data_IF_464291995433
#
_entry.id   IF_464291995433
#
_cell.length_a   1.000
_cell.length_b   1.000
_cell.length_c   1.000
_cell.angle_alpha   90.00
_cell.angle_beta   90.00
_cell.angle_gamma   90.00
#
_symmetry.space_group_name_H-M   'P 1'
#
loop_
_entity.id
_entity.type
_entity.pdbx_description
1 polymer ?
#
# COMPACT_ATOMS: atom_id res chain seq x y z
N UNK A 1 10.22 -20.65 8.90
CA UNK A 1 11.49 -20.88 8.53
C UNK A 1 11.85 -19.93 7.01
N UNK A 2 11.58 -20.43 6.19
CA UNK A 2 11.73 -19.94 4.88
C UNK A 2 10.59 -18.43 4.40
N UNK A 3 9.63 -18.24 4.57
CA UNK A 3 9.25 -16.94 4.37
C UNK A 3 9.73 -15.45 5.01
N UNK A 4 10.34 -16.21 6.41
CA UNK A 4 10.59 -14.85 7.21
C UNK A 4 12.39 -14.54 6.31
N UNK A 5 12.79 -15.77 5.91
CA UNK A 5 14.74 -15.39 5.47
C UNK A 5 14.26 -14.66 3.82
N UNK A 6 13.34 -14.86 3.82
CA UNK A 6 12.98 -14.12 2.66
C UNK A 6 12.44 -12.75 2.42
N UNK A 7 12.15 -12.93 3.24
CA UNK A 7 11.45 -10.99 3.84
C UNK A 7 12.67 -10.73 4.09
N UNK A 8 13.55 -11.11 4.48
CA UNK A 8 14.80 -10.57 5.05
C UNK A 8 15.83 -10.34 4.01
N UNK A 9 15.99 -11.06 3.14
CA UNK A 9 16.75 -11.30 1.81
C UNK A 9 15.76 -9.99 1.05
N UNK A 10 14.90 -9.62 0.88
CA UNK A 10 13.90 -8.74 0.24
C UNK A 10 14.41 -7.54 0.70
N UNK A 11 14.40 -7.40 2.37
CA UNK A 11 14.52 -5.96 2.54
C UNK A 11 16.05 -6.09 2.51
N UNK A 12 17.13 -6.89 2.83
CA UNK A 12 18.18 -5.95 2.36
C UNK A 12 18.66 -6.02 0.94
N UNK A 13 17.96 -6.41 0.12
CA UNK A 13 18.30 -6.53 -1.53
C UNK A 13 17.45 -5.65 -2.31
N UNK A 14 16.09 -5.45 -1.67
CA UNK A 14 14.87 -4.42 -2.65
C UNK A 14 14.51 -6.06 -4.12
N UNK A 15 15.02 -6.98 -3.85
CA UNK A 15 14.68 -8.24 -4.46
C UNK A 15 14.12 -9.72 -3.86
N UNK A 16 13.83 -10.14 -4.89
CA UNK A 16 13.48 -11.71 -4.16
C UNK A 16 13.25 -12.35 -5.72
N UNK A 17 13.91 -13.86 -6.30
CA UNK A 17 13.65 -14.40 -7.29
C UNK A 17 11.81 -15.26 -7.02
N UNK A 18 11.47 -14.70 -8.37
CA UNK A 18 10.26 -15.24 -8.09
C UNK A 18 9.15 -16.36 -8.18
N UNK A 19 8.51 -17.19 -7.61
CA UNK A 19 8.52 -18.49 -8.01
C UNK A 19 7.01 -18.87 -8.59
N UNK A 20 6.28 -19.68 -9.29
CA UNK A 20 5.53 -19.94 -10.09
C UNK A 20 4.97 -21.10 -9.33
N UNK A 21 3.67 -20.45 -8.79
CA UNK A 21 3.37 -21.73 -7.62
C UNK A 21 1.83 -21.92 -8.63
N UNK A 22 1.00 -23.61 -8.02
CA UNK A 22 0.06 -24.04 -8.30
C UNK A 22 -1.45 -23.25 -7.55
N UNK A 23 -2.39 -23.28 -7.64
CA UNK A 23 -3.64 -22.48 -7.36
C UNK A 23 -3.70 -23.20 -5.53
N UNK A 24 -3.23 -24.11 -5.37
CA UNK A 24 -3.73 -24.72 -3.93
C UNK A 24 -2.41 -24.27 -3.27
N UNK A 25 -1.04 -24.33 -3.94
CA UNK A 25 -0.19 -24.10 -3.04
C UNK A 25 -0.29 -22.27 -2.57
N UNK A 26 -1.16 -21.40 -3.42
CA UNK A 26 -1.16 -20.25 -3.40
C UNK A 26 -2.00 -19.97 -2.40
N UNK A 27 -3.22 -20.47 -1.74
CA UNK A 27 -4.09 -20.16 -1.18
C UNK A 27 -3.20 -20.55 0.03
N UNK A 28 -2.84 -21.68 0.26
CA UNK A 28 -1.50 -21.95 1.37
C UNK A 28 -0.83 -21.10 1.92
N UNK A 29 -0.15 -20.63 0.98
CA UNK A 29 0.67 -19.10 1.27
C UNK A 29 -0.14 -18.22 1.41
N UNK A 30 -1.24 -17.84 0.63
CA UNK A 30 -2.25 -16.86 1.00
C UNK A 30 -2.47 -16.50 2.97
N UNK A 31 -3.35 -17.49 3.07
CA UNK A 31 -3.32 -17.96 4.82
C UNK A 31 -1.95 -17.71 5.82
N UNK A 32 -1.09 -18.02 5.42
CA UNK A 32 0.81 -17.92 5.93
C UNK A 32 0.68 -16.21 6.12
N UNK A 33 0.64 -15.82 4.95
CA UNK A 33 0.90 -13.93 5.49
C UNK A 33 -0.18 -13.98 5.82
N UNK A 34 -1.75 -13.59 5.77
CA UNK A 34 -2.34 -13.40 6.04
C UNK A 34 -1.93 -13.33 7.94
N UNK A 35 -1.61 -14.55 8.26
CA UNK A 35 -1.24 -14.31 9.51
C UNK A 35 0.16 -13.90 10.22
N UNK A 36 0.79 -14.03 9.06
CA UNK A 36 1.89 -12.96 9.45
C UNK A 36 1.26 -11.93 9.70
N UNK A 37 0.92 -11.32 8.50
CA UNK A 37 0.22 -9.83 8.54
C UNK A 37 -0.64 -9.46 9.96
N UNK A 38 -1.17 -10.55 10.71
CA UNK A 38 -2.25 -9.99 11.41
C UNK A 38 -1.20 -9.75 13.06
N UNK A 39 -0.08 -11.03 13.04
CA UNK A 39 0.60 -10.98 13.77
C UNK A 39 1.71 -9.91 13.77
N UNK A 40 2.01 -9.38 12.79
CA UNK A 40 2.45 -7.84 12.92
C UNK A 40 1.48 -6.55 13.12
N UNK A 41 0.51 -6.98 13.19
CA UNK A 41 -0.65 -5.94 13.50
C UNK A 41 -0.53 -6.25 15.41
N UNK A 42 -0.92 -7.26 15.71
CA UNK A 42 -0.71 -7.46 17.29
C UNK A 42 0.37 -7.06 17.46
N UNK A 43 1.57 -6.74 17.16
CA UNK A 43 2.56 -6.42 17.24
C UNK A 43 2.69 -5.21 17.70
N UNK A 44 2.21 -4.23 16.44
CA UNK A 44 2.11 -3.19 16.55
C UNK A 44 0.86 -2.60 17.50
N UNK A 45 0.08 -2.85 17.94
CA UNK A 45 -1.23 -2.54 18.56
C UNK A 45 -0.63 -2.80 19.88
N UNK A 46 0.18 -4.02 20.16
CA UNK A 46 1.01 -4.12 22.10
C UNK A 46 1.72 -2.85 21.55
N UNK A 47 2.55 -2.31 20.97
CA UNK A 47 3.51 -1.20 21.34
C UNK A 47 2.84 0.12 21.36
N UNK A 48 1.76 0.31 20.20
CA UNK A 48 0.68 1.61 20.45
C UNK A 48 0.30 1.49 21.90
N UNK A 49 -0.36 0.42 22.76
CA UNK A 49 -1.05 0.36 24.04
C UNK A 49 -0.09 0.85 24.89
N UNK A 50 0.81 0.09 25.00
CA UNK A 50 2.40 0.00 25.81
C UNK A 50 2.28 1.60 25.70
N UNK A 51 2.60 2.62 24.64
CA UNK A 51 3.02 4.07 24.68
C UNK A 51 1.68 4.82 25.21
N UNK A 52 1.03 4.51 24.78
CA UNK A 52 -0.45 5.24 25.18
C UNK A 52 -0.64 5.32 26.32
N UNK A 53 -0.42 4.44 27.66
CA UNK A 53 -0.42 4.31 29.32
C UNK A 53 0.64 4.92 29.41
N UNK A 54 1.56 5.59 29.33
CA UNK A 54 2.14 6.84 29.66
C UNK A 54 1.66 7.72 29.39
N UNK A 55 1.68 8.70 30.51
CA UNK A 55 1.77 9.85 30.45
C UNK A 55 1.90 11.07 29.85
N UNK A 56 1.18 11.62 29.32
CA UNK A 56 1.49 12.71 28.18
C UNK A 56 1.92 11.81 26.32
N UNK A 57 1.55 10.89 26.69
CA UNK A 57 1.43 10.17 25.22
C UNK A 57 0.24 9.66 24.75
N UNK A 58 -0.81 10.34 23.77
CA UNK A 58 -1.99 10.34 23.54
C UNK A 58 -1.76 9.75 21.84
N UNK A 59 -1.71 8.64 21.58
CA UNK A 59 -1.64 8.13 19.86
C UNK A 59 -2.85 8.50 19.18
N UNK A 60 -2.84 9.37 17.99
CA UNK A 60 -3.77 9.70 17.45
C UNK A 60 -4.75 8.47 17.09
N UNK A 61 -6.32 8.63 17.32
CA UNK A 61 -6.69 7.42 15.98
C UNK A 61 -6.72 8.19 14.40
N UNK A 62 -6.80 7.84 13.34
CA UNK A 62 -7.66 8.14 12.25
C UNK A 62 -8.75 9.30 12.52
N UNK A 63 -8.74 9.87 11.13
CA UNK A 63 -9.91 10.94 11.54
C UNK A 63 -10.77 10.20 10.52
N UNK A 64 -12.64 10.21 11.07
CA UNK A 64 -13.38 9.65 10.16
C UNK A 64 -13.67 11.21 9.19
N UNK A 65 -13.51 10.79 8.09
CA UNK A 65 -13.29 11.86 7.15
C UNK A 65 -15.12 12.31 6.95
N UNK A 66 -15.32 13.59 6.99
CA UNK A 66 -16.63 13.98 6.95
C UNK A 66 -17.31 13.44 5.70
N UNK A 67 -16.46 13.04 4.44
CA UNK A 67 -17.02 12.82 2.77
C UNK A 67 -17.53 11.00 3.27
N UNK A 68 -16.97 10.54 4.21
CA UNK A 68 -17.91 8.82 4.64
C UNK A 68 -19.02 9.08 5.20
N UNK A 69 -19.26 10.07 6.14
CA UNK A 69 -20.24 10.14 6.98
C UNK A 69 -21.33 9.73 6.30
N UNK A 70 -21.46 10.57 4.83
CA UNK A 70 -22.81 10.34 4.16
C UNK A 70 -22.98 9.14 3.42
N UNK A 71 -21.92 8.23 3.74
CA UNK A 71 -22.35 6.89 2.65
C UNK A 71 -22.90 5.72 4.00
N UNK A 72 -23.59 5.16 3.13
CA UNK A 72 -24.14 3.87 3.49
C UNK A 72 -22.78 2.81 3.80
N UNK A 73 -23.04 2.39 5.54
CA UNK A 73 -22.13 1.39 5.91
C UNK A 73 -21.52 0.03 5.23
N UNK A 74 -22.11 -0.56 4.23
CA UNK A 74 -22.03 -1.26 3.42
C UNK A 74 -20.90 -0.77 1.70
N UNK A 75 -21.29 0.70 1.46
CA UNK A 75 -20.12 1.59 0.83
C UNK A 75 -19.29 1.87 1.31
N UNK A 76 -19.23 2.36 2.74
CA UNK A 76 -18.02 1.80 3.68
C UNK A 76 -17.05 1.34 3.79
N UNK A 77 -17.90 0.09 4.08
CA UNK A 77 -16.84 -1.79 3.74
C UNK A 77 -16.47 -1.57 2.48
N UNK A 78 -17.30 -1.28 1.07
CA UNK A 78 -17.05 -1.62 0.04
C UNK A 78 -15.56 -0.68 -0.79
N UNK A 79 -15.19 0.80 0.08
CA UNK A 79 -14.37 1.16 -0.43
C UNK A 79 -13.01 1.04 0.42
N UNK A 80 -13.35 0.91 1.54
CA UNK A 80 -12.29 0.58 2.30
C UNK A 80 -11.23 -0.74 2.16
N UNK A 81 -11.82 -1.65 2.02
CA UNK A 81 -11.82 -3.49 2.19
C UNK A 81 -11.91 -3.57 0.46
N UNK A 82 -12.39 -2.81 -0.18
CA UNK A 82 -11.99 -3.88 -2.20
C UNK A 82 -11.01 -2.72 -2.82
N UNK A 83 -11.76 -1.07 -2.92
CA UNK A 83 -11.80 -0.85 -3.32
C UNK A 83 -9.99 0.23 -3.60
N UNK A 84 -9.90 0.27 -2.30
CA UNK A 84 -8.63 1.19 -1.74
C UNK A 84 -7.76 0.41 -2.02
N UNK A 85 -7.44 -0.87 -1.07
CA UNK A 85 -6.45 -1.77 -1.37
C UNK A 85 -5.79 -2.07 -3.15
N UNK A 86 -7.10 -2.19 -4.03
CA UNK A 86 -7.26 -2.58 -5.41
C UNK A 86 -6.03 -1.52 -5.85
N UNK A 87 -6.41 0.03 -5.72
CA UNK A 87 -6.04 1.17 -6.00
C UNK A 87 -4.44 1.60 -5.58
N UNK A 88 -4.23 1.66 -4.39
CA UNK A 88 -2.73 1.33 -3.80
C UNK A 88 -2.12 0.04 -4.23
N UNK A 89 -2.69 -0.94 -4.39
CA UNK A 89 -1.44 -2.43 -5.00
C UNK A 89 -1.16 -2.12 -6.44
N UNK A 90 -2.19 -1.53 -7.63
CA UNK A 90 -2.38 -1.02 -8.77
C UNK A 90 -0.63 0.17 -8.48
N UNK A 91 -1.45 1.15 -7.52
CA UNK A 91 -0.24 2.09 -7.73
C UNK A 91 1.11 1.83 -7.09
N UNK A 92 1.70 1.03 -6.32
CA UNK A 92 2.67 0.85 -5.44
C UNK A 92 3.31 -0.59 -6.00
N UNK A 93 2.82 -1.62 -6.22
CA UNK A 93 3.13 -2.55 -6.23
C UNK A 93 3.79 -3.01 -8.15
N UNK A 94 2.68 -2.19 -8.93
CA UNK A 94 3.16 -2.60 -9.91
C UNK A 94 4.26 -2.37 -10.26
N UNK A 95 4.58 -0.85 -9.66
CA UNK A 95 6.59 -0.12 -9.52
C UNK A 95 7.50 -1.38 -9.25
N UNK A 96 7.29 -2.21 -8.39
CA UNK A 96 7.96 -3.11 -8.23
C UNK A 96 8.93 -4.07 -9.17
N UNK A 97 8.02 -3.83 -10.45
CA UNK A 97 8.35 -4.96 -11.19
C UNK A 97 8.33 -3.89 -12.38
N UNK A 98 9.34 -3.08 -12.66
CA UNK A 98 9.24 -3.02 -13.87
C UNK A 98 8.72 -3.30 -15.52
N UNK A 99 8.22 -2.47 -16.36
CA UNK A 99 7.09 -2.61 -17.55
C UNK A 99 6.74 -1.34 -18.04
N UNK A 100 6.44 -1.38 -19.38
CA UNK A 100 6.27 0.31 -19.70
C UNK A 100 4.87 0.02 -18.79
N UNK A 101 3.61 -0.60 -18.85
CA UNK A 101 2.23 -0.45 -18.38
C UNK A 101 2.74 -0.25 -16.49
N UNK A 102 3.27 -1.19 -16.42
CA UNK A 102 3.23 -1.09 -14.91
C UNK A 102 3.95 0.45 -14.29
N UNK A 103 4.71 0.78 -15.34
CA UNK A 103 5.40 2.10 -14.95
C UNK A 103 4.28 3.49 -14.94
N UNK A 104 3.16 3.11 -15.94
CA UNK A 104 1.92 4.34 -16.89
C UNK A 104 1.32 3.85 -15.33
N UNK A 105 1.08 3.12 -14.96
CA UNK A 105 -0.16 2.82 -14.13
C UNK A 105 0.39 3.17 -12.68
N UNK A 106 1.27 2.62 -12.07
CA UNK A 106 2.33 3.57 -10.87
C UNK A 106 1.92 5.23 -11.04
N UNK A 107 2.60 5.61 -12.44
CA UNK A 107 2.89 7.09 -12.08
C UNK A 107 1.25 7.68 -12.07
N UNK A 108 0.19 7.32 -12.74
CA UNK A 108 -1.19 7.55 -12.85
C UNK A 108 -1.64 7.52 -11.94
N UNK A 109 -1.62 6.50 -10.77
CA UNK A 109 -2.42 6.09 -9.38
C UNK A 109 -1.37 7.41 -8.38
N UNK A 110 0.07 7.75 -8.77
CA UNK A 110 0.74 8.70 -7.79
C UNK A 110 0.09 10.03 -8.05
N UNK A 111 -0.59 11.02 -9.40
CA UNK A 111 -0.75 11.84 -9.57
C UNK A 111 -2.25 11.55 -8.89
N UNK A 112 -3.22 10.42 -9.21
CA UNK A 112 -4.23 10.33 -8.65
C UNK A 112 -4.32 10.27 -7.14
N UNK A 113 -3.64 9.72 -6.55
CA UNK A 113 -3.10 10.13 -5.16
C UNK A 113 -2.99 11.58 -4.77
N UNK A 114 -1.63 12.34 -5.24
CA UNK A 114 -1.68 13.34 -4.81
C UNK A 114 -3.04 14.45 -5.01
N UNK A 115 -3.62 14.57 -5.89
CA UNK A 115 -4.26 15.65 -6.60
C UNK A 115 -5.55 15.07 -5.30
N UNK A 116 -5.87 13.43 -5.30
CA UNK A 116 -7.42 13.69 -4.24
C UNK A 116 -7.19 13.34 -2.81
N UNK A 117 -5.91 13.00 -2.62
CA UNK A 117 -5.83 12.43 -1.30
C UNK A 117 -4.82 13.80 -0.56
N UNK A 118 -3.73 14.21 -1.44
CA UNK A 118 -2.77 15.59 -0.28
C UNK A 118 -3.48 16.90 -1.16
N UNK A 119 -4.10 17.17 -1.62
CA UNK A 119 -4.31 18.39 -2.44
C UNK A 119 -5.73 18.32 -2.11
N UNK A 120 -6.88 17.48 -1.93
CA UNK A 120 -8.55 17.14 -1.49
C UNK A 120 -9.15 17.87 -3.26
N UNK A 121 -8.13 17.79 -4.05
CA UNK A 121 -9.05 17.69 -5.17
C UNK A 121 -10.25 16.99 -5.69
N UNK A 122 -11.22 17.46 -6.39
CA UNK A 122 -12.75 16.72 -6.30
C UNK A 122 -12.09 15.18 -7.37
N UNK A 123 -12.72 14.34 -6.57
CA UNK A 123 -12.41 13.10 -7.66
C UNK A 123 -12.34 12.81 -9.71
N UNK A 124 -13.30 13.91 -9.78
CA UNK A 124 -13.22 14.27 -11.14
C UNK A 124 -12.05 14.38 -11.49
N UNK A 125 -11.50 16.14 -11.37
CA UNK A 125 -10.19 15.91 -11.60
C UNK A 125 -9.11 15.29 -11.60
N UNK A 126 -8.92 14.57 -10.49
CA UNK A 126 -8.17 13.32 -10.10
C UNK A 126 -7.78 12.22 -10.66
N UNK A 127 -9.26 12.32 -11.40
CA UNK A 127 -9.47 10.67 -12.82
C UNK A 127 -9.00 11.74 -13.54
N UNK A 128 -9.85 12.14 -13.96
CA UNK A 128 -9.19 13.24 -15.79
C UNK A 128 -7.86 13.77 -15.58
N UNK A 129 -6.98 14.17 -14.42
CA UNK A 129 -5.38 14.06 -14.77
C UNK A 129 -4.64 12.79 -14.51
N UNK A 130 -5.26 11.63 -13.79
CA UNK A 130 -4.55 10.69 -13.83
C UNK A 130 -4.61 9.91 -15.26
N UNK A 131 -6.00 9.96 -15.91
CA UNK A 131 -6.14 9.55 -17.49
C UNK A 131 -4.87 10.25 -18.45
N UNK A 132 -5.36 11.63 -18.50
CA UNK A 132 -4.35 12.77 -19.06
C UNK A 132 -2.75 12.31 -19.12
N UNK A 133 -2.21 11.98 -17.80
CA UNK A 133 -1.24 11.53 -17.88
C UNK A 133 -0.71 9.86 -18.25
N UNK A 134 -1.69 8.85 -18.06
CA UNK A 134 -1.53 7.95 -18.79
C UNK A 134 -1.46 8.10 -20.34
N UNK A 135 -2.42 8.57 -20.84
CA UNK A 135 -2.59 8.73 -22.54
C UNK A 135 -0.97 9.11 -22.84
N UNK A 136 -0.37 10.51 -22.23
CA UNK A 136 0.62 11.53 -22.36
C UNK A 136 1.84 10.34 -22.40
N UNK A 137 1.68 9.43 -21.11
CA UNK A 137 3.68 8.39 -21.17
C UNK A 137 2.49 7.38 -22.11
N UNK A 138 1.88 7.58 -22.43
CA UNK A 138 1.99 5.86 -23.32
C UNK A 138 2.40 5.83 -24.59
N UNK A 139 2.36 7.96 -25.40
CA UNK A 139 2.87 8.66 -26.46
C UNK A 139 4.35 8.70 -26.46
N UNK A 140 4.87 9.16 -25.16
CA UNK A 140 6.16 9.85 -24.84
C UNK A 140 6.97 8.81 -24.85
N UNK A 141 6.83 7.73 -23.92
CA UNK A 141 7.72 6.68 -23.75
C UNK A 141 8.12 5.81 -24.87
N UNK A 142 9.54 6.45 -25.45
CA UNK A 142 9.64 5.87 -26.55
C UNK A 142 10.77 4.11 -26.16
N UNK A 143 10.97 3.33 -26.86
CA UNK A 143 12.12 2.39 -26.40
C UNK A 143 13.21 2.42 -26.29
N UNK A 144 14.32 3.82 -26.30
CA UNK A 144 15.68 4.27 -25.85
C UNK A 144 15.25 4.68 -24.21
N UNK A 145 13.64 5.59 -23.78
CA UNK A 145 13.46 5.56 -22.77
C UNK A 145 13.47 4.46 -21.39
N UNK A 146 12.38 3.20 -22.57
CA UNK A 146 12.06 2.28 -21.30
C UNK A 146 13.22 1.24 -21.39
N UNK A 147 14.42 1.48 -22.42
CA UNK A 147 15.66 0.67 -22.12
C UNK A 147 16.47 1.16 -20.49
N UNK A 148 16.61 2.52 -20.91
CA UNK A 148 17.38 3.28 -19.40
C UNK A 148 16.41 2.57 -18.31
N UNK A 149 15.33 3.39 -18.60
CA UNK A 149 14.60 2.81 -16.70
C UNK A 149 14.56 1.28 -16.59
N UNK A 150 14.37 0.58 -17.52
CA UNK A 150 14.75 -0.98 -17.16
C UNK A 150 15.88 -1.15 -16.59
N UNK A 151 17.23 -0.31 -17.15
CA UNK A 151 18.31 -0.41 -16.38
C UNK A 151 18.01 0.01 -15.27
N UNK A 152 17.64 1.61 -14.77
CA UNK A 152 17.40 2.15 -13.54
C UNK A 152 17.11 1.11 -12.71
N UNK A 153 15.65 0.63 -12.55
CA UNK A 153 15.34 -0.28 -12.19
C UNK A 153 15.60 -1.65 -11.86
N UNK A 154 16.74 -1.99 -12.82
CA UNK A 154 17.40 -3.33 -12.23
C UNK A 154 18.61 -2.74 -11.40
N UNK A 155 19.15 -1.82 -11.48
CA UNK A 155 20.50 -1.11 -10.43
C UNK A 155 19.79 -0.82 -9.58
N UNK A 156 18.74 -0.26 -8.93
CA UNK A 156 18.37 0.42 -8.19
C UNK A 156 17.33 -0.10 -7.15
N UNK A 157 16.72 -1.69 -7.23
CA UNK A 157 16.10 -2.46 -6.89
C UNK A 157 15.53 -2.56 -5.64
N UNK A 158 16.64 -1.87 -4.65
CA UNK A 158 16.55 -1.63 -2.83
C UNK A 158 15.95 -0.32 -3.11
N UNK A 159 16.39 1.05 -3.49
CA UNK A 159 15.68 2.30 -3.23
C UNK A 159 14.44 2.49 -3.74
N UNK A 160 14.10 1.90 -4.91
CA UNK A 160 12.78 1.74 -5.52
C UNK A 160 12.08 0.93 -4.43
N UNK A 161 12.21 -0.34 -4.03
CA UNK A 161 11.42 -1.29 -2.95
C UNK A 161 11.28 -0.25 -1.68
N UNK A 162 12.03 0.62 -1.27
CA UNK A 162 11.65 1.82 -0.08
C UNK A 162 11.41 3.13 -0.54
N UNK A 163 11.00 3.39 -1.17
CA UNK A 163 10.78 4.15 -1.71
C UNK A 163 9.43 4.28 -2.19
N UNK A 164 8.80 3.09 -2.53
CA UNK A 164 7.32 2.38 -2.92
C UNK A 164 6.73 1.91 -1.46
N UNK A 165 7.41 1.71 -0.68
CA UNK A 165 6.52 1.51 0.68
C UNK A 165 7.02 2.78 1.36
N UNK A 166 7.69 3.17 1.22
CA UNK A 166 7.77 4.57 2.43
C UNK A 166 6.37 5.29 1.90
N UNK A 167 6.71 5.94 0.38
CA UNK A 167 5.19 6.39 0.06
C UNK A 167 3.83 5.89 0.29
N UNK A 168 3.81 4.62 -0.18
CA UNK A 168 2.58 4.06 0.49
C UNK A 168 2.08 4.31 1.71
N UNK A 169 3.33 4.22 2.51
CA UNK A 169 3.12 4.39 4.86
C UNK A 169 2.95 6.42 4.94
N UNK A 170 3.29 7.12 3.93
CA UNK A 170 3.14 8.28 3.91
C UNK A 170 1.75 8.95 3.58
N UNK A 171 1.19 7.94 2.79
CA UNK A 171 -0.19 8.60 2.34
C UNK A 171 -0.86 8.33 2.96
N UNK A 172 -0.86 7.53 3.91
CA UNK A 172 -1.87 7.06 4.88
C UNK A 172 -1.92 8.26 6.21
N UNK A 173 -0.69 8.46 6.45
CA UNK A 173 -0.77 10.07 7.23
C UNK A 173 -2.03 11.04 6.94
N UNK A 174 -2.32 10.63 5.57
CA UNK A 174 -3.54 11.88 5.52
C UNK A 174 -5.16 11.37 5.73
N UNK A 175 -5.05 10.25 6.66
CA UNK A 175 -5.98 9.66 7.22
C UNK A 175 -6.18 10.60 8.47
N UNK A 176 -5.18 11.00 9.00
CA UNK A 176 -5.20 11.56 10.13
C UNK A 176 -5.00 13.43 10.44
N UNK A 177 -5.78 13.34 11.48
CA UNK A 177 -5.83 15.12 11.43
C UNK A 177 -4.12 15.93 11.54
N UNK A 178 -4.13 16.84 10.35
CA UNK A 178 -2.73 17.20 10.54
C UNK A 178 -2.43 18.48 11.94
N UNK A 179 -2.00 17.99 12.57
CA UNK A 179 -1.53 19.23 13.92
C UNK A 179 -0.34 18.85 14.23
N UNK A 180 0.27 19.82 15.11
CA UNK A 180 1.33 19.91 15.11
C UNK A 180 2.13 18.52 16.42
N UNK A 181 1.07 18.20 16.96
CA UNK A 181 1.27 16.89 17.82
C UNK A 181 1.46 15.49 16.93
N UNK A 182 1.09 15.31 15.96
CA UNK A 182 0.95 14.30 14.99
C UNK A 182 2.45 14.11 14.59
N UNK A 183 3.02 15.07 14.25
CA UNK A 183 4.57 14.94 13.96
C UNK A 183 5.38 14.34 14.49
N UNK A 184 5.48 14.16 15.85
CA UNK A 184 5.79 12.78 16.64
C UNK A 184 5.68 11.85 16.33
N UNK A 185 4.45 11.42 16.09
CA UNK A 185 4.09 9.93 16.12
C UNK A 185 3.99 9.65 14.36
N UNK A 186 4.43 10.30 13.60
CA UNK A 186 4.37 9.84 12.24
C UNK A 186 4.86 8.87 11.92
N UNK A 187 6.52 8.25 12.52
CA UNK A 187 7.22 7.14 12.27
C UNK A 187 6.53 6.13 12.87
N UNK A 188 5.20 6.28 14.04
CA UNK A 188 4.74 4.94 14.56
C UNK A 188 3.79 4.80 13.56
N UNK A 189 2.89 5.87 12.98
CA UNK A 189 1.69 5.63 12.40
C UNK A 189 2.03 5.01 10.89
N UNK A 190 3.43 5.21 10.10
CA UNK A 190 3.86 4.80 8.94
C UNK A 190 4.42 3.62 9.14
N UNK A 191 5.14 2.99 10.57
CA UNK A 191 5.47 1.89 10.70
C UNK A 191 3.96 1.11 10.83
N UNK A 192 3.06 1.11 10.83
CA UNK A 192 2.09 0.11 10.95
C UNK A 192 1.85 -0.01 9.75
N UNK A 193 2.37 0.85 8.54
CA UNK A 193 2.01 1.03 7.10
C UNK A 193 3.01 -0.17 6.41
N UNK A 194 4.58 0.49 7.01
CA UNK A 194 5.39 -0.19 6.55
C UNK A 194 5.50 -1.76 6.84
N UNK A 195 4.94 -1.80 7.83
CA UNK A 195 5.00 -3.65 8.22
C UNK A 195 3.95 -4.56 7.29
N UNK A 196 2.84 -4.05 6.75
CA UNK A 196 1.72 -4.54 5.79
C UNK A 196 2.45 -4.14 4.87
N UNK A 197 3.04 -3.53 4.35
CA UNK A 197 3.57 -3.20 2.58
C UNK A 197 4.64 -3.80 2.31
N UNK A 198 5.84 -4.29 3.25
CA UNK A 198 6.97 -5.36 3.04
C UNK A 198 6.08 -7.10 2.62
N UNK A 199 5.19 -6.99 3.36
CA UNK A 199 4.33 -8.40 3.04
C UNK A 199 3.40 -8.65 1.76
N UNK A 200 3.16 -7.53 1.55
CA UNK A 200 2.89 -7.33 0.13
C UNK A 200 3.68 -7.19 -1.21
N UNK A 201 4.83 -6.43 -0.83
CA UNK A 201 5.78 -6.20 -1.47
C UNK A 201 6.39 -7.54 -1.99
N UNK A 202 6.55 -8.43 -0.59
CA UNK A 202 6.87 -9.63 -0.73
C UNK A 202 5.93 -10.93 -1.38
N UNK A 203 4.77 -11.04 -1.54
CA UNK A 203 3.82 -11.56 -1.92
C UNK A 203 3.51 -11.06 -3.76
N UNK A 204 3.94 -9.52 -4.45
CA UNK A 204 3.59 -9.57 -5.54
C UNK A 204 5.21 -9.74 -6.00
N UNK A 205 6.20 -9.42 -5.32
CA UNK A 205 7.84 -10.15 -6.33
C UNK A 205 8.23 -11.87 -6.20
N UNK A 206 7.97 -12.03 -5.50
CA UNK A 206 7.60 -13.69 -4.81
C UNK A 206 6.90 -14.18 -5.58
N UNK A 207 5.40 -13.49 -5.78
CA UNK A 207 4.27 -14.34 -6.84
C UNK A 207 3.64 -13.72 -7.35
N UNK A 208 2.72 -13.14 -7.67
CA UNK A 208 1.86 -12.14 -8.38
C UNK A 208 1.16 -10.88 -7.77
N UNK A 209 0.31 -10.15 -8.64
CA UNK A 209 -0.34 -8.81 -8.19
C UNK A 209 -1.34 -9.18 -7.61
N UNK A 210 -2.21 -10.50 -7.68
CA UNK A 210 -3.42 -10.89 -7.56
C UNK A 210 -3.36 -11.35 -6.17
N UNK A 211 -1.95 -12.05 -5.83
CA UNK A 211 -1.57 -12.54 -3.97
C UNK A 211 -1.67 -11.26 -3.52
N UNK A 212 -0.88 -10.40 -3.66
CA UNK A 212 -0.73 -9.07 -2.93
C UNK A 212 -2.10 -8.40 -3.02
N UNK A 213 -2.78 -7.99 -3.81
CA UNK A 213 -4.42 -7.28 -3.72
C UNK A 213 -5.02 -8.34 -3.26
N UNK A 214 -5.37 -9.30 -3.21
CA UNK A 214 -5.86 -10.41 -2.04
C UNK A 214 -5.72 -10.49 -0.67
N UNK A 215 -4.14 -10.05 -0.12
CA UNK A 215 -4.35 -10.39 0.79
C UNK A 215 -4.41 -8.88 1.74
N UNK A 216 -4.52 -7.89 0.96
CA UNK A 216 -4.19 -6.51 1.12
C UNK A 216 -6.04 -6.34 1.05
N UNK A 217 -6.97 -6.64 0.67
CA UNK A 217 -8.37 -7.06 0.46
C UNK A 217 -8.65 -7.75 2.19
N UNK A 218 -8.06 -8.46 2.35
CA UNK A 218 -8.45 -9.63 3.42
C UNK A 218 -8.11 -8.79 4.41
N UNK A 219 -6.78 -7.97 4.56
CA UNK A 219 -6.74 -7.11 5.81
C UNK A 219 -7.54 -6.37 5.96
N UNK A 220 -7.47 -5.49 4.87
CA UNK A 220 -8.81 -4.35 5.26
C UNK A 220 -10.11 -4.95 5.44
N UNK A 221 -10.66 -6.08 4.64
CA UNK A 221 -12.11 -6.25 4.98
C UNK A 221 -11.84 -6.93 6.80
N UNK A 222 -10.91 -7.19 7.54
CA UNK A 222 -10.62 -7.67 8.86
C UNK A 222 -11.39 -6.33 9.76
N UNK A 223 -10.34 -5.49 9.24
CA UNK A 223 -10.79 -4.27 9.76
C UNK A 223 -11.71 -3.36 9.76
N UNK A 224 -12.28 -3.33 8.56
CA UNK A 224 -13.56 -2.44 8.24
C UNK A 224 -14.92 -2.82 8.37
N UNK A 225 -15.13 -4.56 8.77
CA UNK A 225 -16.15 -5.55 8.74
C UNK A 225 -17.11 -4.69 9.74
N UNK A 226 -16.75 -3.86 10.95
CA UNK A 226 -17.99 -3.84 11.26
C UNK A 226 -18.72 -2.27 10.85
N UNK A 227 -17.92 -1.89 9.79
CA UNK A 227 -18.93 -0.96 9.19
C UNK A 227 -20.62 -1.65 8.79
N UNK A 228 -20.47 -3.01 8.30
CA UNK A 228 -21.36 -3.66 7.25
C UNK A 228 -22.86 -3.43 8.64
N UNK A 229 -22.13 -3.03 9.88
CA UNK A 229 -23.14 -3.88 10.71
C UNK A 229 -23.82 -2.20 11.69
N UNK A 230 -22.92 -0.90 11.22
CA UNK A 230 -23.10 0.60 11.94
C UNK A 230 -23.67 1.37 10.69
N UNK A 231 -24.90 1.95 10.51
CA UNK A 231 -25.29 3.17 10.06
C UNK A 231 -24.91 4.58 9.99
#
# INVERSE_FOLDING_TARGET
>A
MKILKDIGTLLKTGYIEGDKLLLKDQIRIFFKLLGLIFLLKLFYLGISLGLNSIDGIDIPLPSETQDFDSYSGFLKFSILAIVAPILEELTFRLGLKFSKRNFIVMISGIIYALLKIVLDFSVYIALVSALAIATFLTFTLSPKIIISLTNYWKNHRLIIFYLLIISFSILHIANYDLNSTIVVYIPLIAFSHVLGGVVFSYARLKYNILLAIGLHMAHNALISFPYLFFS
#
